data_IF_926207313901
#
_entry.id   IF_926207313901
#
_cell.length_a   1.000
_cell.length_b   1.000
_cell.length_c   1.000
_cell.angle_alpha   90.00
_cell.angle_beta   90.00
_cell.angle_gamma   90.00
#
_symmetry.space_group_name_H-M   'P 1'
#
loop_
_entity.id
_entity.type
_entity.pdbx_description
1 polymer ?
#
# COMPACT_ATOMS: atom_id res chain seq x y z
N UNK A 1 -36.56 63.47 -19.53
CA UNK A 1 -36.43 63.23 -21.70
C UNK A 1 -34.89 62.43 -21.49
N UNK A 2 -35.69 61.10 -22.12
CA UNK A 2 -34.84 59.57 -22.63
C UNK A 2 -33.72 59.81 -22.78
N UNK A 3 -32.86 59.13 -23.05
CA UNK A 3 -32.57 58.31 -24.31
C UNK A 3 -31.68 57.42 -23.66
N UNK A 4 -31.92 55.92 -24.40
CA UNK A 4 -31.47 54.50 -24.67
C UNK A 4 -29.71 54.63 -24.96
N UNK A 5 -28.67 53.44 -24.46
CA UNK A 5 -27.62 53.22 -24.20
C UNK A 5 -27.59 51.72 -24.86
N UNK A 6 -27.50 51.77 -26.47
CA UNK A 6 -27.60 50.50 -27.40
C UNK A 6 -27.13 49.78 -26.61
N UNK A 7 -26.77 47.92 -26.64
CA UNK A 7 -25.94 47.18 -26.40
C UNK A 7 -25.58 46.64 -28.29
N UNK A 8 -24.27 46.55 -29.09
CA UNK A 8 -24.10 45.74 -29.64
C UNK A 8 -22.68 46.32 -30.34
N UNK A 9 -21.68 44.94 -30.14
CA UNK A 9 -20.55 45.30 -31.00
C UNK A 9 -19.17 44.55 -29.71
N UNK A 10 -19.51 43.63 -29.13
CA UNK A 10 -18.55 43.31 -28.49
C UNK A 10 -17.83 41.43 -29.17
N UNK A 11 -18.31 41.65 -30.34
CA UNK A 11 -17.76 40.15 -31.02
C UNK A 11 -16.93 40.68 -32.05
N UNK A 12 -15.68 40.88 -31.92
CA UNK A 12 -14.62 40.95 -32.89
C UNK A 12 -13.20 41.12 -32.74
N UNK A 13 -12.62 40.46 -31.37
CA UNK A 13 -11.22 40.85 -31.08
C UNK A 13 -10.92 39.70 -29.96
N UNK A 14 -11.27 38.39 -30.63
CA UNK A 14 -10.28 37.35 -29.67
C UNK A 14 -10.45 36.53 -30.82
N UNK A 15 -10.05 36.41 -32.69
CA UNK A 15 -9.91 35.72 -33.79
C UNK A 15 -8.43 35.55 -33.87
N UNK A 16 -7.71 36.92 -33.87
CA UNK A 16 -6.65 37.18 -34.89
C UNK A 16 -5.05 36.91 -34.45
N UNK A 17 -5.24 36.81 -33.06
CA UNK A 17 -3.76 36.40 -31.54
C UNK A 17 -3.55 35.52 -31.77
N UNK A 18 -4.14 34.38 -32.50
CA UNK A 18 -3.20 32.57 -32.37
C UNK A 18 -2.60 32.40 -33.36
N UNK A 19 -2.91 33.04 -34.56
CA UNK A 19 -2.43 32.47 -35.64
C UNK A 19 -1.06 32.63 -36.09
N UNK A 20 -0.46 33.95 -35.49
CA UNK A 20 0.73 34.16 -35.33
C UNK A 20 2.20 33.40 -34.69
N UNK A 21 1.24 32.56 -33.21
CA UNK A 21 1.82 31.92 -32.85
C UNK A 21 2.28 30.35 -33.11
N UNK A 22 1.64 30.02 -34.64
CA UNK A 22 1.69 28.52 -34.78
C UNK A 22 2.55 28.37 -35.96
N UNK A 23 3.24 29.68 -36.73
CA UNK A 23 3.74 29.11 -38.14
C UNK A 23 5.89 29.88 -38.06
N UNK A 24 6.17 28.97 -37.15
CA UNK A 24 7.97 28.74 -38.07
C UNK A 24 8.75 27.66 -37.15
N UNK A 25 8.33 26.83 -38.16
CA UNK A 25 9.20 25.83 -38.26
C UNK A 25 10.92 26.23 -38.24
N UNK A 26 11.84 24.55 -37.12
CA UNK A 26 13.05 24.74 -37.63
C UNK A 26 12.70 23.18 -38.38
N UNK A 27 13.29 23.02 -39.58
CA UNK A 27 13.60 21.71 -40.40
C UNK A 27 14.20 20.53 -39.31
N UNK A 28 13.68 19.48 -38.93
CA UNK A 28 14.45 18.27 -38.71
C UNK A 28 14.29 17.29 -39.80
N UNK A 29 15.72 17.14 -40.73
CA UNK A 29 15.91 15.97 -41.55
C UNK A 29 15.63 14.56 -41.11
N UNK A 30 14.62 13.53 -41.74
CA UNK A 30 14.21 12.21 -41.54
C UNK A 30 15.57 11.35 -42.23
N UNK A 31 15.82 10.83 -40.82
CA UNK A 31 16.77 9.49 -41.16
C UNK A 31 16.16 8.58 -40.45
N UNK A 32 15.84 7.59 -41.22
CA UNK A 32 15.20 5.80 -41.07
C UNK A 32 16.19 5.09 -40.29
N UNK A 33 16.19 4.85 -38.87
CA UNK A 33 16.79 4.09 -38.18
C UNK A 33 15.71 3.47 -37.05
N UNK A 34 15.33 1.77 -38.04
CA UNK A 34 14.51 1.14 -36.77
C UNK A 34 15.61 1.31 -35.59
N UNK A 35 15.75 1.43 -34.50
CA UNK A 35 16.44 1.00 -33.52
C UNK A 35 14.86 0.44 -32.03
N UNK A 36 14.84 -0.43 -32.10
CA UNK A 36 14.09 -1.13 -31.39
C UNK A 36 14.78 -0.97 -30.02
N UNK A 37 14.53 0.19 -29.09
CA UNK A 37 14.95 0.62 -27.81
C UNK A 37 14.18 -0.48 -26.90
N UNK A 38 14.76 -1.55 -26.47
CA UNK A 38 14.40 -2.12 -25.38
C UNK A 38 14.33 -1.44 -24.07
N UNK A 39 13.45 -1.33 -24.10
CA UNK A 39 13.39 -0.62 -22.92
C UNK A 39 13.76 -1.78 -21.50
N UNK A 40 15.15 -2.17 -21.63
CA UNK A 40 15.49 -2.90 -20.09
C UNK A 40 14.82 -2.71 -18.91
N UNK A 41 13.44 -2.72 -18.29
CA UNK A 41 13.25 -3.23 -17.21
C UNK A 41 14.25 -3.87 -16.21
N UNK A 42 15.02 -2.53 -15.43
CA UNK A 42 16.00 -2.40 -14.48
C UNK A 42 15.12 -2.79 -13.17
N UNK A 43 14.03 -4.36 -13.02
CA UNK A 43 14.09 -4.46 -11.69
C UNK A 43 15.07 -4.07 -10.59
N UNK A 44 14.58 -2.98 -9.75
CA UNK A 44 15.05 -2.88 -8.97
C UNK A 44 15.58 -4.08 -7.67
N UNK A 45 15.06 -5.65 -8.25
CA UNK A 45 15.14 -6.44 -7.42
C UNK A 45 15.91 -7.32 -8.18
N UNK A 46 17.35 -7.51 -7.95
CA UNK A 46 18.46 -8.07 -8.13
C UNK A 46 18.38 -9.81 -8.01
N UNK A 47 17.17 -9.77 -7.20
CA UNK A 47 17.52 -11.52 -6.32
C UNK A 47 15.94 -11.89 -6.64
N UNK A 48 15.95 -12.68 -8.05
CA UNK A 48 14.72 -13.50 -8.24
C UNK A 48 14.04 -14.76 -7.62
N UNK A 49 14.97 -14.81 -6.74
CA UNK A 49 13.99 -15.76 -5.82
C UNK A 49 13.17 -15.08 -4.77
N UNK A 50 12.60 -13.83 -4.55
CA UNK A 50 11.53 -13.25 -4.14
C UNK A 50 10.43 -13.55 -4.63
N UNK A 51 10.35 -14.01 -6.10
CA UNK A 51 9.43 -13.91 -6.59
C UNK A 51 9.51 -15.70 -7.18
N UNK A 52 9.73 -16.58 -6.71
CA UNK A 52 10.17 -18.41 -7.06
C UNK A 52 8.99 -18.88 -7.05
N UNK A 53 8.38 -18.82 -5.65
CA UNK A 53 7.06 -19.33 -5.45
C UNK A 53 6.52 -18.33 -4.49
N UNK A 54 5.20 -17.36 -4.82
CA UNK A 54 4.80 -16.42 -4.01
C UNK A 54 3.02 -16.04 -4.08
N UNK A 55 2.27 -17.17 -4.89
CA UNK A 55 1.41 -17.44 -5.01
C UNK A 55 0.94 -18.17 -3.36
N UNK A 56 0.17 -17.55 -3.03
CA UNK A 56 -1.10 -18.45 -1.64
C UNK A 56 -2.02 -19.16 -2.06
N UNK A 57 -2.01 -20.44 -1.46
CA UNK A 57 -3.22 -21.30 -1.46
C UNK A 57 -4.47 -21.15 -0.45
N UNK A 58 -5.21 -20.68 -0.97
CA UNK A 58 -6.63 -20.32 0.15
C UNK A 58 -7.21 -21.72 1.05
N UNK A 59 -6.95 -22.82 0.14
CA UNK A 59 -6.89 -23.67 1.40
C UNK A 59 -6.44 -24.33 2.17
N UNK A 60 -5.13 -23.80 2.11
CA UNK A 60 -3.84 -24.27 3.11
C UNK A 60 -4.06 -23.12 4.42
N UNK A 61 -4.56 -22.17 4.58
CA UNK A 61 -4.81 -21.33 5.22
C UNK A 61 -5.97 -21.88 6.66
N UNK A 62 -5.88 -21.96 7.77
CA UNK A 62 -5.91 -22.78 9.14
C UNK A 62 -7.45 -22.02 9.41
N UNK A 63 -7.79 -21.05 8.98
CA UNK A 63 -8.89 -20.20 9.40
C UNK A 63 -10.45 -20.73 8.13
N UNK A 64 -9.56 -20.00 6.54
CA UNK A 64 -10.73 -20.55 5.66
C UNK A 64 -11.54 -19.06 5.45
N UNK A 65 -11.82 -19.19 4.59
CA UNK A 65 -12.95 -18.12 3.90
C UNK A 65 -14.05 -17.27 4.83
N UNK A 66 -14.27 -16.30 4.82
CA UNK A 66 -15.20 -15.42 4.86
C UNK A 66 -15.95 -14.48 4.01
N UNK A 67 -16.69 -14.77 3.31
CA UNK A 67 -16.73 -13.43 2.25
C UNK A 67 -17.95 -12.86 2.41
N UNK A 68 -18.75 -13.31 3.31
CA UNK A 68 -20.07 -12.44 3.62
C UNK A 68 -19.57 -11.82 4.90
N UNK A 69 -18.86 -11.54 5.85
CA UNK A 69 -18.81 -10.74 6.53
C UNK A 69 -18.70 -9.11 6.35
N UNK A 70 -19.10 -8.25 7.09
CA UNK A 70 -19.46 -6.84 6.93
C UNK A 70 -18.17 -6.31 7.10
N UNK A 71 -17.47 -5.31 6.03
CA UNK A 71 -16.31 -4.14 6.09
C UNK A 71 -16.95 -2.76 7.01
N UNK A 72 -16.77 -2.80 8.25
CA UNK A 72 -17.55 -1.60 9.23
C UNK A 72 -16.22 -0.72 9.24
N UNK A 73 -14.67 -1.53 9.65
CA UNK A 73 -13.54 -0.39 9.67
C UNK A 73 -12.44 -1.15 9.18
N UNK A 74 -10.83 -0.28 9.30
CA UNK A 74 -10.23 -0.57 8.44
C UNK A 74 -8.97 -0.96 9.98
N UNK A 75 -7.65 -1.96 9.83
CA UNK A 75 -7.12 -2.01 10.53
C UNK A 75 -6.00 -2.21 9.68
N UNK A 76 -4.80 -1.06 10.16
CA UNK A 76 -3.50 -0.89 9.35
C UNK A 76 -2.65 -1.55 10.51
N UNK A 77 -1.78 -2.32 9.91
CA UNK A 77 -1.05 -3.75 10.53
C UNK A 77 0.55 -3.33 10.24
N UNK A 78 1.50 -2.35 11.01
CA UNK A 78 2.52 -2.57 10.93
C UNK A 78 3.75 -3.63 12.30
N UNK A 79 4.45 -3.95 10.83
CA UNK A 79 5.76 -4.95 11.94
C UNK A 79 7.12 -4.16 11.95
N UNK A 80 7.43 -4.70 13.36
CA UNK A 80 8.90 -3.75 13.54
C UNK A 80 9.60 -5.28 12.92
N UNK A 81 10.62 -5.10 11.94
CA UNK A 81 11.40 -5.42 11.13
C UNK A 81 12.14 -6.36 11.87
N UNK A 82 12.59 -5.69 12.85
CA UNK A 82 13.96 -6.25 13.20
C UNK A 82 13.74 -7.44 14.37
N UNK A 83 12.36 -7.12 15.06
CA UNK A 83 11.90 -8.13 16.09
C UNK A 83 11.03 -9.15 15.13
N UNK A 84 10.44 -9.11 13.75
CA UNK A 84 10.14 -9.85 13.15
C UNK A 84 11.47 -10.96 12.49
N UNK A 85 12.03 -10.27 12.49
CA UNK A 85 13.44 -11.56 11.72
C UNK A 85 14.07 -11.56 12.61
N UNK A 86 14.62 -11.35 13.99
CA UNK A 86 14.57 -12.14 15.05
C UNK A 86 13.96 -13.24 15.10
N UNK A 87 12.58 -13.09 15.48
CA UNK A 87 11.80 -14.47 15.56
C UNK A 87 11.90 -15.26 14.51
N UNK A 88 11.91 -15.12 13.46
CA UNK A 88 12.41 -15.70 12.53
C UNK A 88 13.70 -16.24 12.55
N UNK A 89 14.58 -16.13 12.62
CA UNK A 89 16.15 -16.78 13.10
C UNK A 89 15.94 -17.43 14.22
N UNK A 90 15.40 -17.14 15.00
CA UNK A 90 14.94 -18.09 16.00
C UNK A 90 14.06 -19.64 15.61
N UNK A 91 13.29 -19.07 14.72
CA UNK A 91 13.01 -20.15 14.50
C UNK A 91 13.62 -21.03 13.26
N UNK A 92 13.92 -20.63 12.31
CA UNK A 92 14.84 -21.32 11.41
C UNK A 92 16.21 -21.42 10.98
N UNK A 93 16.79 -20.69 12.24
CA UNK A 93 18.63 -20.51 12.17
C UNK A 93 19.10 -19.47 10.91
N UNK A 94 20.02 -20.04 10.55
CA UNK A 94 20.74 -19.15 9.08
C UNK A 94 19.88 -19.64 7.96
N UNK A 95 18.98 -20.86 8.05
CA UNK A 95 18.23 -21.09 6.94
C UNK A 95 16.89 -20.67 6.81
N UNK A 96 16.81 -19.12 6.24
CA UNK A 96 15.60 -18.41 6.12
C UNK A 96 14.91 -18.59 5.29
N UNK A 97 13.21 -18.65 5.22
CA UNK A 97 12.65 -19.35 4.08
C UNK A 97 12.59 -18.11 2.77
N UNK A 98 12.45 -18.62 1.87
CA UNK A 98 12.44 -17.57 0.80
C UNK A 98 11.68 -16.47 0.93
N UNK A 99 10.76 -16.54 1.25
CA UNK A 99 9.50 -15.83 1.93
C UNK A 99 9.96 -14.56 2.90
N UNK A 100 10.91 -14.71 3.50
CA UNK A 100 11.98 -14.01 5.15
C UNK A 100 12.88 -13.09 4.23
N UNK A 101 13.88 -13.86 3.32
CA UNK A 101 15.23 -13.58 3.16
C UNK A 101 14.96 -12.12 2.92
N UNK A 102 13.98 -11.57 1.66
CA UNK A 102 14.26 -10.33 0.99
C UNK A 102 14.08 -8.98 2.62
N UNK A 103 13.44 -9.36 3.66
CA UNK A 103 12.95 -8.67 5.04
C UNK A 103 14.46 -8.76 5.84
N UNK A 104 14.81 -10.19 5.93
CA UNK A 104 15.85 -10.51 7.04
C UNK A 104 17.55 -10.56 6.79
N UNK A 105 17.10 -11.21 5.28
CA UNK A 105 18.34 -11.49 4.91
C UNK A 105 20.07 -10.18 5.34
N UNK A 106 21.21 -10.63 5.31
CA UNK A 106 22.52 -9.99 6.13
C UNK A 106 22.39 -8.32 5.19
N UNK A 107 21.90 -8.40 4.10
CA UNK A 107 22.38 -6.40 3.65
C UNK A 107 21.38 -6.01 3.36
N UNK A 108 19.81 -6.34 4.28
CA UNK A 108 19.07 -5.07 4.30
C UNK A 108 18.29 -4.64 5.86
N UNK A 109 18.58 -4.20 6.43
CA UNK A 109 17.79 -3.23 7.80
C UNK A 109 16.70 -2.64 7.12
N UNK A 110 15.28 -3.24 7.29
CA UNK A 110 14.48 -2.25 7.34
C UNK A 110 14.15 -1.72 8.99
N UNK A 111 13.32 -0.89 9.24
CA UNK A 111 12.62 -0.44 10.75
C UNK A 111 11.13 -0.87 10.58
N UNK A 112 10.03 0.16 10.42
CA UNK A 112 8.75 -0.47 10.64
C UNK A 112 8.73 -0.54 8.50
N UNK A 113 7.83 -1.93 8.93
CA UNK A 113 7.02 -2.09 7.54
C UNK A 113 5.57 -2.49 7.69
N UNK A 114 4.73 -2.27 6.46
CA UNK A 114 3.32 -2.99 6.83
C UNK A 114 3.68 -4.26 6.58
N UNK A 115 2.74 -4.55 7.34
CA UNK A 115 2.17 -6.26 7.20
C UNK A 115 0.95 -5.97 6.18
N UNK A 116 -0.06 -5.20 6.64
CA UNK A 116 -1.14 -5.13 6.01
C UNK A 116 -2.01 -4.24 6.18
N UNK A 117 -3.72 -4.23 5.42
CA UNK A 117 -4.58 -3.05 5.86
C UNK A 117 -5.40 -4.22 6.03
N UNK A 118 -6.43 -4.54 7.21
CA UNK A 118 -7.36 -5.04 7.03
C UNK A 118 -8.47 -4.61 6.85
N UNK A 119 -9.54 -4.96 6.47
CA UNK A 119 -11.07 -4.72 6.89
C UNK A 119 -11.64 -5.09 7.67
N UNK A 120 -12.42 -5.10 8.82
CA UNK A 120 -12.46 -5.59 9.77
C UNK A 120 -14.33 -5.31 10.43
N UNK A 121 -14.58 -6.39 10.88
CA UNK A 121 -16.23 -6.63 10.91
C UNK A 121 -16.57 -6.08 12.68
N UNK A 122 -16.93 -4.97 13.10
CA UNK A 122 -17.02 -4.87 14.55
C UNK A 122 -17.75 -5.48 15.41
N UNK A 123 -18.56 -6.58 15.06
CA UNK A 123 -18.76 -7.15 15.78
C UNK A 123 -18.22 -8.58 15.66
N UNK A 124 -17.31 -8.84 15.36
CA UNK A 124 -16.28 -9.98 15.30
C UNK A 124 -15.73 -10.32 17.08
N UNK A 125 -16.19 -11.84 16.92
CA UNK A 125 -15.50 -12.34 18.81
C UNK A 125 -14.22 -13.05 18.31
N UNK A 126 -14.35 -13.77 17.15
CA UNK A 126 -13.09 -14.55 16.83
C UNK A 126 -12.62 -14.12 15.53
N UNK A 127 -11.12 -14.13 15.57
CA UNK A 127 -10.44 -13.94 13.83
C UNK A 127 -11.28 -14.74 12.56
N UNK A 128 -11.96 -15.70 12.75
CA UNK A 128 -12.64 -16.12 11.47
C UNK A 128 -14.20 -15.39 11.01
N UNK A 129 -14.59 -14.56 12.27
CA UNK A 129 -15.89 -13.49 12.04
C UNK A 129 -15.53 -12.05 10.72
N UNK A 130 -14.17 -11.91 10.63
CA UNK A 130 -13.88 -10.80 10.11
C UNK A 130 -13.86 -10.97 8.02
N UNK A 131 -13.95 -10.19 7.70
CA UNK A 131 -13.76 -10.18 6.36
C UNK A 131 -12.78 -10.91 5.57
N UNK A 132 -12.54 -11.86 5.11
CA UNK A 132 -11.29 -12.80 4.12
C UNK A 132 -11.72 -13.58 2.91
N UNK A 133 -10.75 -13.88 2.23
CA UNK A 133 -10.54 -13.89 0.94
C UNK A 133 -12.08 -14.07 0.08
N UNK A 134 -12.63 -12.82 -0.04
CA UNK A 134 -13.83 -12.32 -0.26
C UNK A 134 -14.19 -12.68 -1.59
N UNK A 135 -13.18 -12.83 -2.48
CA UNK A 135 -13.49 -12.96 -4.04
C UNK A 135 -12.37 -14.80 -3.99
N UNK A 136 -12.34 -15.28 -3.04
CA UNK A 136 -11.74 -16.68 -2.96
C UNK A 136 -10.10 -16.45 -3.39
N UNK A 137 -10.11 -18.00 -4.02
CA UNK A 137 -8.42 -18.32 -3.94
C UNK A 137 -8.17 -17.11 -5.38
N UNK A 138 -6.66 -16.38 -5.91
CA UNK A 138 -7.29 -15.85 -6.61
C UNK A 138 -5.85 -16.02 -7.27
N UNK A 139 -5.15 -15.73 -8.45
CA UNK A 139 -4.33 -16.27 -8.96
C UNK A 139 -2.99 -15.08 -8.27
N UNK A 140 -1.93 -15.75 -8.82
CA UNK A 140 -0.65 -14.95 -8.42
C UNK A 140 -0.51 -13.12 -9.18
N UNK A 141 -0.82 -12.13 -8.39
CA UNK A 141 -0.80 -11.11 -9.29
C UNK A 141 0.79 -10.94 -10.10
N UNK A 142 0.74 -10.15 -11.20
CA UNK A 142 1.58 -9.82 -12.47
C UNK A 142 2.57 -9.23 -11.22
N UNK A 143 4.39 -9.72 -11.53
CA UNK A 143 5.30 -9.20 -10.58
C UNK A 143 5.25 -7.65 -10.76
N UNK A 144 4.96 -6.80 -11.56
CA UNK A 144 5.02 -6.00 -11.76
C UNK A 144 3.99 -4.87 -10.84
N UNK A 145 3.17 -5.32 -10.28
CA UNK A 145 2.26 -4.84 -9.84
C UNK A 145 2.82 -4.85 -8.21
N UNK A 146 3.74 -6.08 -7.48
CA UNK A 146 3.94 -6.45 -6.19
C UNK A 146 5.24 -5.41 -6.36
N UNK A 147 6.30 -5.35 -7.54
CA UNK A 147 7.19 -5.13 -7.52
C UNK A 147 7.33 -3.68 -6.26
N UNK A 148 7.15 -2.77 -7.01
CA UNK A 148 6.49 -1.30 -6.31
C UNK A 148 7.01 -0.90 -5.01
N UNK A 149 6.17 -2.30 -3.96
CA UNK A 149 5.81 -1.87 -3.15
C UNK A 149 6.43 -2.68 -2.15
N UNK A 150 7.63 -3.81 -2.74
CA UNK A 150 8.54 -4.35 -2.00
C UNK A 150 9.45 -3.48 -0.89
N UNK A 151 9.42 -2.62 -0.68
CA UNK A 151 10.33 -1.79 -0.26
C UNK A 151 9.62 -1.05 1.67
N UNK A 152 8.15 -1.20 1.04
CA UNK A 152 6.73 -0.85 2.42
C UNK A 152 6.46 -2.42 2.80
N UNK A 153 6.21 -3.56 1.98
CA UNK A 153 6.03 -4.46 2.82
C UNK A 153 6.65 -5.57 2.05
N UNK A 154 8.07 -5.94 2.72
CA UNK A 154 8.95 -6.53 2.18
C UNK A 154 8.84 -8.04 2.16
N UNK A 155 8.43 -8.42 1.12
CA UNK A 155 8.10 -10.06 0.40
C UNK A 155 7.01 -10.23 -0.62
N UNK A 156 7.68 -10.69 -1.75
CA UNK A 156 6.07 -10.99 -2.97
C UNK A 156 5.13 -11.52 -2.11
N UNK A 157 5.11 -12.80 -1.45
CA UNK A 157 4.23 -13.89 -0.69
C UNK A 157 3.44 -13.10 0.21
N UNK A 158 3.91 -11.81 0.85
CA UNK A 158 2.98 -11.53 1.78
C UNK A 158 2.25 -10.28 1.03
N UNK A 159 3.03 -9.72 0.31
CA UNK A 159 1.92 -9.40 -1.01
C UNK A 159 0.98 -9.43 -1.15
N UNK A 160 1.21 -10.81 -1.99
CA UNK A 160 0.23 -11.59 -2.69
C UNK A 160 -0.85 -12.09 -1.57
N UNK A 161 -0.36 -12.77 -0.42
CA UNK A 161 -1.79 -12.82 0.86
C UNK A 161 -2.15 -12.05 1.39
N UNK A 162 -1.77 -10.85 1.33
CA UNK A 162 -2.26 -9.35 1.89
C UNK A 162 -3.49 -9.37 1.41
N UNK A 163 -3.00 -9.03 -0.27
CA UNK A 163 -4.05 -8.92 -1.40
C UNK A 163 -5.55 -9.50 -1.36
N UNK A 164 -5.18 -10.75 -1.41
CA UNK A 164 -5.92 -11.84 -1.69
C UNK A 164 -6.39 -12.41 -0.45
N UNK A 165 -6.39 -12.31 0.88
CA UNK A 165 -7.27 -12.67 2.06
C UNK A 165 -8.14 -11.52 2.42
N UNK A 166 -7.26 -10.30 2.40
CA UNK A 166 -8.07 -9.08 2.78
C UNK A 166 -8.02 -7.70 2.07
N UNK A 167 -6.90 -7.72 1.44
CA UNK A 167 -7.34 -6.26 0.52
C UNK A 167 -8.79 -6.68 -0.57
N UNK A 168 -8.82 -7.81 -1.21
CA UNK A 168 -9.81 -8.44 -1.81
C UNK A 168 -11.04 -8.12 -1.44
N UNK A 169 -11.40 -7.88 -0.27
CA UNK A 169 -12.53 -7.84 0.86
C UNK A 169 -12.99 -6.04 0.15
N UNK A 170 -12.36 -5.37 0.37
CA UNK A 170 -12.67 -4.06 0.30
C UNK A 170 -12.13 -2.73 -1.05
N UNK A 171 -11.26 -3.21 -1.96
CA UNK A 171 -10.32 -2.66 -2.75
C UNK A 171 -10.86 -3.43 -4.19
N UNK A 172 -11.19 -2.41 -5.29
CA UNK A 172 -11.24 -3.23 -6.47
C UNK A 172 -10.39 -3.73 -7.18
N UNK A 173 -9.08 -3.03 -6.94
CA UNK A 173 -7.82 -4.10 -7.45
C UNK A 173 -6.82 -4.09 -6.13
N UNK A 174 -5.64 -4.56 -6.61
CA UNK A 174 -4.26 -4.50 -6.04
C UNK A 174 -3.86 -3.34 -5.46
N UNK A 175 -3.76 -3.15 -6.78
CA UNK A 175 -2.82 -1.32 -7.06
C UNK A 175 -3.61 -0.65 -6.08
N UNK A 176 -4.92 -0.17 -5.85
CA UNK A 176 -5.38 0.61 -4.79
C UNK A 176 -4.99 0.12 -3.84
N UNK A 177 -5.12 -1.15 -3.12
CA UNK A 177 -4.76 -1.76 -2.14
C UNK A 177 -3.83 -1.26 -1.14
N UNK A 178 -2.58 -1.56 -2.26
CA UNK A 178 -1.33 -0.93 -1.62
C UNK A 178 -0.97 0.07 -2.02
N UNK A 179 -1.35 0.69 -2.51
CA UNK A 179 -1.56 2.47 -2.78
C UNK A 179 -1.80 3.18 -1.97
N UNK A 180 -3.73 2.63 -1.19
CA UNK A 180 -3.87 2.85 0.44
C UNK A 180 -2.63 2.56 1.52
N UNK A 181 -2.41 1.42 1.37
CA UNK A 181 -1.17 1.07 2.15
C UNK A 181 -0.13 2.10 2.34
N UNK A 182 0.40 2.31 1.47
CA UNK A 182 1.34 3.64 0.86
C UNK A 182 0.83 4.60 1.52
N UNK A 183 -0.33 5.21 1.40
CA UNK A 183 -0.66 6.76 1.59
C UNK A 183 -0.42 6.76 3.14
N UNK A 184 -0.91 5.61 3.52
CA UNK A 184 -1.52 5.47 4.88
C UNK A 184 -0.10 6.09 6.11
N UNK A 185 1.12 4.65 5.51
CA UNK A 185 2.34 4.38 6.21
C UNK A 185 3.30 5.94 5.96
N UNK A 186 3.23 6.46 4.65
CA UNK A 186 3.60 7.84 4.18
C UNK A 186 3.07 9.19 5.25
N UNK A 187 2.10 8.90 5.34
CA UNK A 187 1.33 9.80 6.50
C UNK A 187 2.07 9.64 8.01
N UNK A 188 2.40 8.60 8.44
CA UNK A 188 2.87 8.14 9.96
C UNK A 188 4.40 8.88 10.25
N UNK A 189 4.79 9.20 10.86
CA UNK A 189 5.71 9.95 12.13
C UNK A 189 6.10 8.49 12.41
N UNK A 190 7.43 7.53 12.60
CA UNK A 190 7.20 6.46 13.65
C UNK A 190 8.78 6.37 14.06
N UNK A 191 8.82 5.48 15.06
CA UNK A 191 10.11 5.36 15.88
C UNK A 191 11.31 4.81 15.09
N UNK A 192 12.52 4.87 14.99
CA UNK A 192 13.11 4.16 14.39
C UNK A 192 14.41 3.30 15.79
N UNK A 193 13.29 2.79 16.39
CA UNK A 193 14.25 2.39 17.52
C UNK A 193 12.71 1.34 18.15
N UNK A 194 13.26 0.26 18.60
CA UNK A 194 12.05 -0.95 19.28
C UNK A 194 11.89 -0.39 20.45
N UNK A 195 10.71 0.27 20.84
CA UNK A 195 10.00 0.55 22.04
C UNK A 195 8.55 -0.11 23.05
N UNK A 196 9.19 -0.19 23.86
CA UNK A 196 8.06 -0.99 24.67
C UNK A 196 6.55 -0.55 24.37
N UNK A 197 4.95 -1.96 24.73
CA UNK A 197 4.01 -1.05 24.12
C UNK A 197 3.89 0.50 24.12
N UNK A 198 3.91 0.94 25.90
CA UNK A 198 3.48 1.96 26.67
C UNK A 198 4.42 3.06 26.26
N UNK A 199 5.58 3.00 25.75
CA UNK A 199 6.57 3.80 25.03
C UNK A 199 5.75 4.24 23.51
N UNK A 200 5.66 2.91 22.59
CA UNK A 200 5.19 3.14 21.09
C UNK A 200 4.43 4.08 21.11
N UNK A 201 3.19 4.05 22.29
CA UNK A 201 1.96 4.26 22.24
C UNK A 201 1.70 6.27 22.31
N UNK A 202 2.61 6.34 23.26
CA UNK A 202 3.22 7.68 23.89
C UNK A 202 3.83 8.56 22.71
N UNK A 203 4.73 7.68 22.44
CA UNK A 203 5.84 8.16 21.34
C UNK A 203 5.06 8.56 19.76
N UNK A 204 3.90 7.57 18.90
CA UNK A 204 3.10 7.69 18.27
C UNK A 204 2.31 8.84 18.57
N UNK A 205 1.53 8.92 19.83
CA UNK A 205 0.80 10.32 20.27
C UNK A 205 0.66 11.80 20.47
N UNK A 206 2.47 11.62 20.72
CA UNK A 206 3.74 12.70 20.35
C UNK A 206 3.57 12.91 19.05
N UNK A 207 3.68 12.12 18.02
CA UNK A 207 4.29 12.85 16.79
C UNK A 207 3.27 12.73 15.62
N UNK A 208 2.38 12.19 16.13
CA UNK A 208 0.72 12.20 15.19
C UNK A 208 -0.50 12.05 16.02
N UNK A 209 -1.19 13.93 15.54
CA UNK A 209 -1.72 14.39 16.29
C UNK A 209 -2.77 13.87 16.00
N UNK A 210 -3.32 13.44 15.28
CA UNK A 210 -4.82 12.44 14.93
C UNK A 210 -4.18 11.27 15.77
N UNK A 211 -3.88 10.66 16.05
CA UNK A 211 -3.57 9.56 17.55
C UNK A 211 -3.86 10.27 18.79
N UNK A 212 -4.10 11.42 19.07
CA UNK A 212 -3.84 11.96 20.37
C UNK A 212 -5.10 11.22 21.35
N UNK A 213 -6.29 11.11 20.93
CA UNK A 213 -7.81 10.61 21.61
C UNK A 213 -7.66 9.21 21.31
N UNK A 214 -6.99 8.98 20.50
CA UNK A 214 -7.27 7.36 19.87
C UNK A 214 -6.65 6.20 20.38
N UNK A 215 -7.40 5.02 21.05
CA UNK A 215 -6.52 3.69 21.37
C UNK A 215 -5.61 3.19 20.18
N UNK A 216 -4.66 2.85 20.39
CA UNK A 216 -3.99 1.61 19.32
C UNK A 216 -4.11 0.66 19.93
N UNK A 217 -3.77 -0.52 18.99
CA UNK A 217 -3.43 -1.76 19.34
C UNK A 217 -1.73 -1.90 19.32
N UNK A 218 -1.70 -3.33 20.02
CA UNK A 218 -0.21 -4.27 19.21
C UNK A 218 -0.16 -5.42 20.19
N UNK A 219 0.24 -5.90 19.30
CA UNK A 219 0.96 -7.54 19.95
C UNK A 219 2.23 -7.66 19.54
N UNK A 220 3.13 -8.38 19.67
CA UNK A 220 4.61 -8.61 19.88
C UNK A 220 5.29 -7.19 19.14
N UNK A 221 5.84 -7.35 17.82
CA UNK A 221 6.04 -6.57 17.51
C UNK A 221 5.49 -5.84 16.40
N UNK A 222 4.48 -6.04 16.53
CA UNK A 222 3.05 -5.03 15.57
C UNK A 222 2.35 -3.97 16.27
N UNK A 223 2.41 -2.80 15.69
CA UNK A 223 1.41 -1.97 15.79
C UNK A 223 0.23 -1.66 15.12
N UNK A 224 -1.10 -1.73 15.76
CA UNK A 224 -2.16 -1.37 15.00
C UNK A 224 -2.60 -0.08 15.44
N UNK A 225 -3.16 0.51 14.26
CA UNK A 225 -4.28 1.65 13.84
C UNK A 225 -5.29 1.12 13.40
N UNK A 226 -6.82 1.86 13.57
CA UNK A 226 -7.73 1.81 12.87
C UNK A 226 -8.33 2.88 12.73
N UNK A 227 -9.22 2.90 11.55
CA UNK A 227 -9.74 3.88 10.31
C UNK A 227 -11.18 3.41 10.41
N UNK A 228 -12.16 4.33 10.32
CA UNK A 228 -13.13 4.29 9.88
C UNK A 228 -13.48 4.29 8.29
N UNK A 229 -14.82 3.96 7.41
CA UNK A 229 -14.67 3.90 6.23
C UNK A 229 -14.33 4.77 5.32
N UNK A 230 -14.30 6.29 6.43
CA UNK A 230 -13.84 7.49 5.66
C UNK A 230 -12.73 7.56 6.21
N UNK A 231 -11.27 6.77 6.44
CA UNK A 231 -9.88 7.07 6.83
C UNK A 231 -9.85 8.14 7.75
N UNK A 232 -10.88 8.12 9.17
CA UNK A 232 -10.44 8.78 10.34
C UNK A 232 -10.06 7.61 11.06
N UNK A 233 -9.16 8.52 12.26
CA UNK A 233 -8.43 7.54 13.26
C UNK A 233 -9.68 7.32 13.86
N UNK A 234 -9.84 6.00 14.77
CA UNK A 234 -10.81 5.41 15.76
C UNK A 234 -10.16 4.80 16.63
N UNK A 235 -10.77 4.54 17.41
CA UNK A 235 -10.35 3.56 18.41
C UNK A 235 -10.45 1.77 17.70
N UNK A 236 -8.98 1.20 17.93
CA UNK A 236 -8.73 -0.13 17.97
C UNK A 236 -9.89 -1.24 18.90
N UNK A 237 -10.77 -2.28 18.19
CA UNK A 237 -11.46 -2.73 19.57
C UNK A 237 -10.56 -3.42 19.77
N UNK A 238 -10.91 -3.91 21.43
CA UNK A 238 -9.99 -4.96 21.85
C UNK A 238 -10.37 -6.29 21.84
#
# INVERSE_FOLDING_TARGET
>A
MKKQISTLSIIALAAFSIWQYFSENPKFSHQSGSSVVTKTDKSAVKNSNIFADYDVVMRDDPIGQNANAPVDYYMLVLSWSPGFCDSQYEKYGDQLPPSAQYQCGMNRSFGWVVHGLWPQNANARSVADHPRFCQGDLSALPKSVIEPYLTLSPGAKLLQGEWEKHGSCAFSSAEQYFAKEQELFNGLRLPKENLSRRELFRWMKQHNPQFKNAYLGASRNELFICYNKQWQVIDCQK
#
